data_IF_842053624647
#
_entry.id   IF_842053624647
#
_cell.length_a   1.000
_cell.length_b   1.000
_cell.length_c   1.000
_cell.angle_alpha   90.00
_cell.angle_beta   90.00
_cell.angle_gamma   90.00
#
_symmetry.space_group_name_H-M   'P 1'
#
loop_
_entity.id
_entity.type
_entity.pdbx_description
1 polymer ?
#
# COMPACT_ATOMS: atom_id res chain seq x y z
N UNK A 1 9.65 -15.01 1.41
CA UNK A 1 10.82 -14.00 1.66
C UNK A 1 10.28 -13.01 0.59
N UNK A 2 10.29 -12.21 1.21
CA UNK A 2 9.66 -10.72 0.49
C UNK A 2 10.91 -10.28 0.58
N UNK A 3 11.29 -9.25 -0.75
CA UNK A 3 12.78 -8.46 -1.26
C UNK A 3 12.47 -7.46 0.12
N UNK A 4 14.10 -7.09 0.62
CA UNK A 4 14.17 -5.81 1.20
C UNK A 4 15.06 -4.57 0.73
N UNK A 5 15.41 -4.78 -1.11
CA UNK A 5 16.13 -3.84 -1.34
C UNK A 5 14.80 -2.97 -1.88
N UNK A 6 15.03 -1.26 -1.57
CA UNK A 6 14.01 -0.43 -1.77
C UNK A 6 13.59 -0.54 -3.43
N UNK A 7 14.78 -0.66 -4.34
CA UNK A 7 14.73 -0.70 -6.11
C UNK A 7 13.97 -1.80 -6.62
N UNK A 8 13.77 -3.04 -5.60
CA UNK A 8 13.28 -4.30 -6.00
C UNK A 8 11.60 -3.56 -5.84
N UNK A 9 11.45 -3.02 -4.93
CA UNK A 9 10.12 -2.91 -4.58
C UNK A 9 9.46 -1.66 -5.65
N UNK A 10 10.54 -0.72 -6.00
CA UNK A 10 9.95 0.02 -6.78
C UNK A 10 9.85 -0.35 -7.85
N UNK A 11 10.57 -0.92 -8.64
CA UNK A 11 10.44 -1.75 -10.18
C UNK A 11 9.13 -2.99 -9.99
N UNK A 12 8.67 -3.72 -8.92
CA UNK A 12 7.90 -4.18 -8.42
C UNK A 12 6.26 -3.50 -8.68
N UNK A 13 6.48 -1.72 -8.29
CA UNK A 13 5.34 -1.08 -8.76
C UNK A 13 5.63 -1.02 -9.78
N UNK A 14 6.74 -0.12 -10.63
CA UNK A 14 6.21 -0.15 -12.29
C UNK A 14 5.77 -1.12 -12.86
N UNK A 15 6.11 -2.03 -12.48
CA UNK A 15 5.85 -3.21 -13.27
C UNK A 15 4.06 -3.51 -13.41
N UNK A 16 3.65 -3.37 -12.15
CA UNK A 16 2.06 -3.50 -11.56
C UNK A 16 1.65 -2.38 -12.26
N UNK A 17 1.84 -1.38 -11.87
CA UNK A 17 1.74 -0.12 -12.49
C UNK A 17 1.40 -0.36 -14.39
N UNK A 18 2.38 -0.28 -15.00
CA UNK A 18 2.26 -0.71 -16.06
C UNK A 18 1.35 -2.03 -16.96
N UNK A 19 1.68 -3.13 -16.00
CA UNK A 19 0.34 -3.91 -16.33
C UNK A 19 -1.29 -3.36 -15.70
N UNK A 20 -1.56 -2.49 -14.99
CA UNK A 20 -2.92 -1.82 -15.36
C UNK A 20 -2.85 -1.16 -15.90
N UNK A 21 -2.26 -0.36 -16.18
CA UNK A 21 -2.34 0.85 -17.55
C UNK A 21 -2.33 0.00 -18.63
N UNK A 22 -2.20 -1.20 -19.30
CA UNK A 22 -2.26 -1.87 -20.31
C UNK A 22 -3.76 -2.63 -20.16
N UNK A 23 -4.33 -2.51 -19.12
CA UNK A 23 -5.85 -3.35 -18.92
C UNK A 23 -5.95 -4.38 -18.48
N UNK A 24 -4.52 -4.81 -17.57
CA UNK A 24 -4.73 -5.95 -16.62
C UNK A 24 -5.23 -5.39 -15.51
N UNK A 25 -6.28 -5.62 -15.46
CA UNK A 25 -7.17 -4.96 -14.10
C UNK A 25 -6.85 -6.20 -12.76
N UNK A 26 -6.13 -7.38 -13.25
CA UNK A 26 -5.85 -7.67 -11.70
C UNK A 26 -4.87 -7.41 -11.14
N UNK A 27 -4.03 -6.15 -12.06
CA UNK A 27 -2.76 -5.43 -11.48
C UNK A 27 -3.40 -4.40 -10.61
N UNK A 28 -4.52 -3.74 -10.49
CA UNK A 28 -4.91 -2.50 -10.18
C UNK A 28 -4.92 -2.59 -8.47
N UNK A 29 -4.97 -3.53 -7.53
CA UNK A 29 -4.49 -3.89 -6.40
C UNK A 29 -2.85 -3.80 -6.17
N UNK A 30 -2.41 -4.62 -6.70
CA UNK A 30 -0.69 -5.11 -6.71
C UNK A 30 -0.15 -3.32 -6.99
N UNK A 31 -0.67 -2.62 -7.71
CA UNK A 31 -0.17 -1.21 -8.04
C UNK A 31 -0.17 -0.45 -6.72
N UNK A 32 -1.13 -0.83 -5.60
CA UNK A 32 -0.45 0.40 -5.10
C UNK A 32 -0.01 -0.36 -3.76
N UNK A 33 -0.39 -2.13 -3.12
CA UNK A 33 0.23 -2.57 -2.71
C UNK A 33 1.86 -2.90 -2.74
N UNK A 34 2.16 -2.88 -3.78
CA UNK A 34 3.99 -2.88 -4.21
C UNK A 34 4.63 -0.96 -3.62
N UNK A 35 3.36 0.17 -4.13
CA UNK A 35 3.42 1.40 -3.92
C UNK A 35 3.99 1.42 -2.51
N UNK A 36 3.19 0.93 -1.48
CA UNK A 36 2.59 1.10 -0.10
C UNK A 36 3.91 0.33 0.76
N UNK A 37 4.43 -0.41 0.06
CA UNK A 37 5.64 -1.08 0.89
C UNK A 37 6.63 -0.55 0.41
N UNK A 38 6.94 -0.21 -1.40
CA UNK A 38 8.29 0.68 -1.33
C UNK A 38 8.35 1.77 -0.48
N UNK A 39 7.33 2.45 -0.09
CA UNK A 39 7.19 3.80 0.79
C UNK A 39 7.37 3.37 2.39
N UNK A 40 6.84 2.62 2.64
CA UNK A 40 7.04 2.14 4.15
C UNK A 40 8.37 1.57 3.86
N UNK A 41 9.30 1.44 3.15
CA UNK A 41 10.52 0.96 3.06
C UNK A 41 11.43 1.71 2.98
N UNK A 42 11.35 2.66 2.22
CA UNK A 42 11.72 4.10 1.61
C UNK A 42 11.81 5.21 2.77
N UNK A 43 10.52 5.49 3.42
CA UNK A 43 10.21 6.28 3.79
C UNK A 43 9.60 6.29 5.24
N UNK A 44 9.26 5.08 5.78
CA UNK A 44 8.24 5.06 7.25
C UNK A 44 6.90 4.78 7.23
N UNK A 45 6.31 5.02 5.77
CA UNK A 45 4.67 5.49 5.95
C UNK A 45 4.51 4.49 4.69
N UNK A 46 3.21 4.51 4.17
CA UNK A 46 2.25 3.95 3.57
C UNK A 46 1.50 5.28 2.52
N UNK A 47 1.09 4.95 1.34
CA UNK A 47 0.11 5.62 1.03
C UNK A 47 -1.26 5.41 0.95
N UNK A 48 -1.40 3.98 0.88
CA UNK A 48 -3.38 3.89 0.35
C UNK A 48 -3.50 2.71 1.54
N UNK A 49 -2.43 2.06 2.70
CA UNK A 49 -3.54 1.35 3.42
C UNK A 49 -3.21 0.18 3.41
N UNK A 50 -2.27 -0.61 2.51
CA UNK A 50 -2.70 -2.13 2.24
C UNK A 50 -1.24 -2.47 2.97
N UNK A 51 -0.77 -2.20 4.01
CA UNK A 51 0.28 -3.11 4.74
C UNK A 51 0.30 -3.09 6.28
N UNK A 52 0.35 -3.73 6.84
CA UNK A 52 -0.25 -4.01 8.12
C UNK A 52 1.50 -4.41 8.99
N UNK A 53 1.76 -4.19 10.15
CA UNK A 53 2.98 -5.06 10.73
C UNK A 53 2.35 -5.20 12.65
N UNK A 54 3.35 -5.97 13.14
CA UNK A 54 3.09 -6.26 14.59
C UNK A 54 3.68 -5.18 15.38
N UNK A 55 3.11 -4.89 16.65
CA UNK A 55 3.48 -3.92 17.53
C UNK A 55 3.22 -4.62 18.96
N UNK A 56 4.19 -4.98 19.73
CA UNK A 56 3.27 -5.75 21.35
C UNK A 56 2.11 -6.99 20.98
N UNK A 57 2.53 -7.50 20.04
CA UNK A 57 1.59 -8.76 19.47
C UNK A 57 0.16 -8.68 19.20
N UNK A 58 -0.09 -6.77 18.54
CA UNK A 58 -0.75 -6.63 17.80
C UNK A 58 -0.80 -5.92 16.36
N UNK A 59 -1.88 -6.61 15.40
CA UNK A 59 -1.57 -6.20 14.33
C UNK A 59 -2.11 -4.79 13.93
N UNK A 60 -1.39 -4.09 13.42
CA UNK A 60 -1.64 -2.88 13.41
C UNK A 60 -0.91 -2.24 12.06
N UNK A 61 -1.91 -1.24 11.05
CA UNK A 61 -1.48 -0.52 10.11
C UNK A 61 -0.26 0.58 10.10
N UNK A 62 0.39 -0.04 8.84
CA UNK A 62 1.52 0.96 8.94
C UNK A 62 1.06 2.85 8.82
N UNK A 63 1.73 3.47 9.43
CA UNK A 63 1.14 5.12 9.40
C UNK A 63 0.66 5.04 7.84
N UNK A 64 -0.52 5.38 8.14
CA UNK A 64 -1.11 5.91 6.10
C UNK A 64 -0.93 7.52 6.03
N UNK A 65 -0.53 7.95 5.11
CA UNK A 65 -0.39 9.32 4.87
C UNK A 65 -1.87 9.86 4.51
N UNK A 66 -2.05 10.83 5.36
CA UNK A 66 -3.51 11.79 6.08
C UNK A 66 -3.71 12.36 5.01
N UNK A 67 -2.62 12.48 3.85
CA UNK A 67 -2.97 13.22 2.92
C UNK A 67 -3.40 12.51 1.60
N UNK A 68 -3.64 11.50 1.57
CA UNK A 68 -4.35 10.67 0.74
C UNK A 68 -5.69 10.89 0.78
N UNK A 69 -6.13 10.52 -0.31
CA UNK A 69 -8.46 10.96 -0.15
C UNK A 69 -8.79 9.59 -0.85
N UNK A 70 -9.81 9.90 -0.22
CA UNK A 70 -10.87 8.28 -0.67
C UNK A 70 -10.54 7.76 -2.22
N UNK A 71 -10.97 9.12 -3.14
CA UNK A 71 -11.03 8.55 -4.23
C UNK A 71 -9.79 8.79 -4.90
N UNK A 72 -8.14 8.73 -4.41
CA UNK A 72 -6.90 8.79 -5.14
C UNK A 72 -6.92 6.91 -4.59
N UNK A 73 -7.71 6.45 -3.35
CA UNK A 73 -7.85 5.20 -2.61
C UNK A 73 -8.52 4.06 -3.87
N UNK A 74 -9.81 4.55 -4.09
CA UNK A 74 -10.18 3.70 -5.10
C UNK A 74 -10.12 3.44 -6.62
N UNK A 75 -9.18 4.52 -7.04
CA UNK A 75 -8.19 4.22 -7.78
C UNK A 75 -7.92 2.80 -8.19
N UNK A 76 -7.17 2.14 -7.08
CA UNK A 76 -6.37 1.17 -6.91
C UNK A 76 -7.18 0.05 -6.11
N UNK A 77 -8.59 0.14 -6.24
CA UNK A 77 -9.61 -0.78 -4.98
C UNK A 77 -8.90 -1.26 -3.62
N UNK A 78 -8.45 0.21 -3.27
CA UNK A 78 -8.42 0.11 -2.05
C UNK A 78 -9.07 0.68 -1.42
N UNK A 79 -9.87 0.27 0.00
CA UNK A 79 -10.94 1.20 1.15
C UNK A 79 -10.72 2.34 1.42
N UNK A 80 -11.40 3.02 2.05
CA UNK A 80 -11.21 4.61 2.19
C UNK A 80 -10.40 4.05 4.37
N UNK A 81 -9.69 5.16 4.23
CA UNK A 81 -9.27 5.39 5.47
C UNK A 81 -10.15 5.11 7.28
N UNK A 82 -11.04 5.86 6.66
CA UNK A 82 -12.53 5.05 7.75
C UNK A 82 -12.53 3.71 7.68
N UNK A 83 -12.42 3.26 6.65
CA UNK A 83 -12.97 1.74 6.56
C UNK A 83 -11.46 0.56 6.95
N UNK A 84 -10.48 1.27 6.96
CA UNK A 84 -9.59 0.66 7.04
C UNK A 84 -9.37 0.56 8.95
N UNK A 85 -9.62 1.86 9.24
CA UNK A 85 -9.22 2.04 11.08
C UNK A 85 -10.34 1.17 11.68
N UNK A 86 -11.31 1.46 10.68
CA UNK A 86 -12.27 0.14 11.53
C UNK A 86 -12.01 -1.19 11.45
N UNK A 87 -10.77 -1.60 11.02
CA UNK A 87 -10.66 -3.17 10.74
C UNK A 87 -9.11 -3.42 11.58
N UNK A 88 -8.27 -2.54 12.27
CA UNK A 88 -7.44 -2.41 13.20
C UNK A 88 -6.77 -1.31 13.39
N UNK A 89 -5.99 -0.85 14.64
CA UNK A 89 -5.41 0.61 14.43
C UNK A 89 -4.40 1.06 13.88
N UNK A 90 -3.87 2.10 13.65
CA UNK A 90 -2.66 2.47 12.73
C UNK A 90 -1.44 2.45 13.81
N UNK A 91 -0.48 1.79 13.53
CA UNK A 91 0.67 2.41 14.37
C UNK A 91 1.47 3.92 15.28
#
# INVERSE_FOLDING_TARGET
MKSKSVENLFLAHQLAKAAYEEGYEKARYFTAVTYDRYCWMAFGFQKYGTQSTYINDEDVWVTIDPETTDEESEVYNVPTLKKLLEHKPMQ
#
